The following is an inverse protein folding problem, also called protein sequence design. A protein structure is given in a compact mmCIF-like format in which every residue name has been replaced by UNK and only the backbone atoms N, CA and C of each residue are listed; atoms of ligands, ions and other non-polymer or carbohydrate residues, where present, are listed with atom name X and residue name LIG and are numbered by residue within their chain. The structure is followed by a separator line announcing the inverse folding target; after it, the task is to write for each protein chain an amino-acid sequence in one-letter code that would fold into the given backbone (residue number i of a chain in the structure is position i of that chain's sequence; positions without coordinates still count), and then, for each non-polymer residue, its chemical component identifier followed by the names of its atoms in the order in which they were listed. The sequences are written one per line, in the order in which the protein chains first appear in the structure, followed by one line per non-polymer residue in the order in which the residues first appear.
data_IF_355205657749
#
_entry.id   IF_355205657749
#
_cell.length_a   1.000
_cell.length_b   1.000
_cell.length_c   1.000
_cell.angle_alpha   90.00
_cell.angle_beta   90.00
_cell.angle_gamma   90.00
#
_symmetry.space_group_name_H-M   'P 1'
#
loop_
_entity.id
_entity.type
_entity.pdbx_description
1 polymer ?
#
# COMPACT_ATOMS: atom_id res chain seq x y z
N UNK A 1 34.43 -8.86 23.15
CA UNK A 1 33.34 -10.05 23.18
C UNK A 1 32.15 -9.92 22.14
N UNK A 2 32.52 -10.85 20.75
CA UNK A 2 31.64 -10.34 19.85
C UNK A 2 30.17 -10.78 19.98
N UNK A 3 29.30 -9.64 20.11
CA UNK A 3 27.95 -9.69 19.72
C UNK A 3 27.67 -10.81 18.66
N UNK A 4 27.10 -12.08 19.06
CA UNK A 4 26.66 -12.84 17.99
C UNK A 4 25.52 -12.00 17.23
N UNK A 5 25.56 -11.37 15.55
CA UNK A 5 24.61 -11.05 15.33
C UNK A 5 23.44 -12.13 15.23
N UNK A 6 22.53 -12.20 15.16
CA UNK A 6 21.32 -12.90 15.39
C UNK A 6 21.27 -12.95 13.41
N UNK A 7 21.49 -14.27 13.22
CA UNK A 7 21.34 -14.49 11.66
C UNK A 7 19.64 -14.38 11.14
N UNK A 8 19.05 -14.26 12.20
CA UNK A 8 17.20 -13.99 11.79
C UNK A 8 17.40 -12.59 12.29
N UNK A 9 17.26 -11.89 10.99
CA UNK A 9 16.67 -10.75 11.11
C UNK A 9 15.45 -10.62 12.67
N UNK A 10 15.12 -9.81 13.22
CA UNK A 10 14.46 -9.96 14.38
C UNK A 10 12.63 -10.38 13.24
N UNK A 11 12.49 -11.31 13.47
CA UNK A 11 10.60 -11.64 12.92
C UNK A 11 9.53 -10.65 13.82
N UNK A 12 9.83 -9.78 14.80
CA UNK A 12 9.41 -8.86 15.65
C UNK A 12 7.99 -8.30 14.56
N UNK A 13 7.20 -8.57 15.31
CA UNK A 13 5.79 -7.44 14.48
C UNK A 13 5.91 -5.97 14.61
N UNK A 14 5.63 -5.37 13.43
CA UNK A 14 5.76 -4.15 13.84
C UNK A 14 3.91 -3.65 13.29
N UNK A 15 3.12 -2.76 14.33
CA UNK A 15 2.12 -2.59 13.10
C UNK A 15 2.20 -1.12 13.58
N UNK A 16 1.85 -0.28 11.98
CA UNK A 16 1.66 0.95 11.54
C UNK A 16 0.82 1.73 11.95
N UNK A 17 0.31 2.98 12.27
CA UNK A 17 -0.94 3.22 12.65
C UNK A 17 -1.37 4.44 11.81
N UNK A 18 -2.36 4.70 11.32
CA UNK A 18 -2.88 5.98 10.66
C UNK A 18 -3.14 7.34 11.07
N UNK A 19 -3.75 7.21 12.84
CA UNK A 19 -4.47 7.73 13.32
C UNK A 19 -6.03 7.71 12.93
N UNK A 20 -6.69 6.69 11.98
CA UNK A 20 -7.90 6.33 11.86
C UNK A 20 -8.79 5.64 13.34
N UNK A 21 -9.77 6.39 13.20
CA UNK A 21 -10.46 5.84 14.75
C UNK A 21 -11.15 4.75 14.40
N UNK A 22 -11.32 3.91 13.33
CA UNK A 22 -11.63 2.44 12.68
C UNK A 22 -10.79 1.38 13.02
N UNK A 23 -9.38 1.97 12.90
CA UNK A 23 -8.56 1.05 13.73
C UNK A 23 -8.70 0.20 15.24
N UNK A 24 -8.48 0.98 16.26
CA UNK A 24 -9.37 0.32 17.17
C UNK A 24 -10.60 -0.48 17.19
N UNK A 25 -11.74 -0.20 16.68
CA UNK A 25 -12.94 -0.77 16.40
C UNK A 25 -13.11 -1.80 15.69
N UNK A 26 -12.75 -2.31 14.82
CA UNK A 26 -12.60 -2.52 13.97
C UNK A 26 -11.50 -3.56 14.49
N UNK A 27 -10.20 -3.39 14.37
CA UNK A 27 -8.90 -4.10 15.47
C UNK A 27 -8.25 -4.27 14.32
N UNK A 28 -7.56 -2.99 13.11
CA UNK A 28 -6.59 -3.76 12.54
C UNK A 28 -5.37 -2.70 12.05
N UNK A 29 -4.73 -2.66 11.41
CA UNK A 29 -3.21 -1.73 11.18
C UNK A 29 -3.25 -0.96 10.06
N UNK A 30 -2.58 0.14 10.11
CA UNK A 30 -2.59 0.80 8.42
C UNK A 30 -1.40 -0.04 7.51
N UNK A 31 -0.64 -0.65 8.29
CA UNK A 31 0.58 -1.43 7.59
C UNK A 31 0.98 -2.52 8.90
N UNK A 32 1.20 -3.55 8.48
CA UNK A 32 2.05 -4.61 9.37
C UNK A 32 3.22 -4.99 8.99
N UNK A 33 4.60 -5.01 9.46
CA UNK A 33 5.96 -5.59 8.89
C UNK A 33 5.77 -6.76 10.33
N UNK A 34 6.66 -7.79 9.55
CA UNK A 34 7.18 -9.15 10.03
C UNK A 34 8.79 -9.47 9.39
N UNK A 35 9.66 -9.15 10.37
CA UNK A 35 10.74 -9.73 8.89
C UNK A 35 11.22 -8.10 8.20
N UNK A 36 10.98 -8.97 6.79
CA UNK A 36 11.49 -8.39 5.48
C UNK A 36 9.98 -8.00 4.73
N UNK A 37 9.10 -8.53 5.06
CA UNK A 37 7.97 -8.16 4.87
C UNK A 37 6.85 -7.41 5.25
N UNK A 38 6.38 -6.81 4.27
CA UNK A 38 5.10 -5.59 4.85
C UNK A 38 3.81 -5.35 3.76
N UNK A 39 2.78 -5.94 4.95
CA UNK A 39 1.63 -5.83 4.51
C UNK A 39 0.81 -4.63 4.78
N UNK A 40 0.41 -4.07 3.60
CA UNK A 40 -0.73 -2.32 3.77
C UNK A 40 -1.64 -3.04 3.52
N UNK A 41 -2.85 -2.85 4.37
CA UNK A 41 -4.44 -2.62 4.35
C UNK A 41 -5.30 -2.16 3.19
N UNK A 42 -6.27 -2.24 2.50
CA UNK A 42 -6.82 -2.00 1.52
C UNK A 42 -6.86 -0.43 2.40
N UNK A 43 -6.98 0.06 1.33
CA UNK A 43 -6.87 1.75 1.35
C UNK A 43 -7.67 2.42 0.37
N UNK A 44 -8.27 3.26 1.13
CA UNK A 44 -9.60 3.94 0.44
C UNK A 44 -9.51 5.13 0.14
N UNK A 45 -9.72 6.32 -0.70
CA UNK A 45 -8.83 7.08 -1.44
C UNK A 45 -9.41 8.99 -0.14
N UNK A 46 -9.13 8.75 0.92
CA UNK A 46 -10.18 9.57 1.93
C UNK A 46 -8.93 10.72 2.17
N UNK A 47 -9.08 12.09 1.84
CA UNK A 47 -8.24 12.70 2.48
C UNK A 47 -8.38 13.33 4.28
N UNK A 48 -7.76 14.08 4.88
CA UNK A 48 -7.67 13.93 5.85
C UNK A 48 -8.87 14.54 6.82
N UNK A 49 -9.22 15.58 5.85
CA UNK A 49 -10.76 16.33 6.18
C UNK A 49 -12.05 15.16 6.20
N UNK A 50 -11.82 14.55 5.27
CA UNK A 50 -12.82 13.11 5.30
C UNK A 50 -13.35 13.50 3.58
N UNK A 51 -12.74 14.40 3.06
CA UNK A 51 -13.17 14.47 1.79
C UNK A 51 -12.62 13.44 0.63
N UNK A 52 -13.44 12.98 -0.61
CA UNK A 52 -12.67 12.51 -1.55
C UNK A 52 -13.14 13.26 -2.97
N UNK A 53 -12.21 12.77 -3.62
CA UNK A 53 -12.05 12.90 -4.82
C UNK A 53 -12.99 12.08 -5.74
N UNK A 54 -13.64 13.37 -6.65
CA UNK A 54 -15.25 12.40 -7.50
C UNK A 54 -14.26 11.90 -8.91
N UNK A 55 -13.03 11.82 -9.15
CA UNK A 55 -12.18 11.75 -10.15
C UNK A 55 -11.91 10.06 -9.74
N UNK A 56 -11.93 9.00 -10.60
CA UNK A 56 -11.64 8.10 -9.80
C UNK A 56 -9.95 8.04 -10.14
N UNK A 57 -9.48 8.27 -11.32
CA UNK A 57 -7.79 8.22 -11.42
C UNK A 57 -7.46 9.05 -10.00
N UNK A 58 -7.65 10.28 -9.66
CA UNK A 58 -7.08 10.80 -8.51
C UNK A 58 -7.49 9.93 -7.28
N UNK A 59 -8.71 9.59 -7.11
CA UNK A 59 -9.10 8.84 -6.12
C UNK A 59 -7.75 7.33 -6.21
N UNK A 60 -7.45 6.98 -7.21
CA UNK A 60 -6.50 6.09 -7.14
C UNK A 60 -4.85 6.37 -6.81
N UNK A 61 -4.64 7.80 -7.05
CA UNK A 61 -3.72 8.20 -6.93
C UNK A 61 -4.06 8.82 -5.57
N UNK A 62 -5.03 9.05 -4.85
CA UNK A 62 -4.73 9.29 -3.19
C UNK A 62 -4.32 7.73 -2.74
N UNK A 63 -5.49 6.73 -2.95
CA UNK A 63 -4.72 5.58 -2.00
C UNK A 63 -3.64 5.51 -2.26
N UNK A 64 -2.54 5.23 -3.32
CA UNK A 64 -0.82 5.15 -3.47
C UNK A 64 -0.25 5.94 -2.94
N UNK A 65 -0.78 7.12 -2.76
CA UNK A 65 -0.11 8.05 -1.82
C UNK A 65 -0.44 7.62 -0.25
N UNK A 66 -1.44 7.25 -0.20
CA UNK A 66 -1.55 6.75 2.00
C UNK A 66 -0.84 5.79 1.74
N UNK A 67 -0.46 4.38 0.90
CA UNK A 67 0.44 3.43 1.06
C UNK A 67 1.84 3.71 1.02
N UNK A 68 2.20 4.80 -0.05
CA UNK A 68 3.28 4.94 0.27
C UNK A 68 3.85 5.87 1.32
N UNK A 69 3.08 6.34 2.19
CA UNK A 69 3.34 7.11 3.60
C UNK A 69 3.69 5.66 4.64
N UNK A 70 2.11 4.57 4.29
CA UNK A 70 2.42 3.40 5.02
C UNK A 70 3.57 3.09 5.43
N UNK A 71 3.90 2.51 3.81
CA UNK A 71 5.14 1.59 3.79
C UNK A 71 6.10 2.61 4.24
N UNK A 72 6.28 3.83 4.01
CA UNK A 72 7.34 4.62 4.68
C UNK A 72 7.91 4.19 6.07
N UNK A 73 6.38 4.03 6.74
CA UNK A 73 6.21 4.09 8.23
C UNK A 73 6.80 2.80 9.02
N UNK A 74 6.77 1.95 8.01
CA UNK A 74 7.22 0.31 8.07
C UNK A 74 8.75 -0.18 7.35
N UNK A 75 9.19 1.13 7.14
CA UNK A 75 10.68 1.10 6.82
C UNK A 75 10.44 0.49 5.54
N UNK A 76 9.66 0.32 4.30
CA UNK A 76 10.15 0.18 3.30
C UNK A 76 9.68 1.49 2.37
N UNK A 77 9.36 1.20 1.05
CA UNK A 77 9.54 1.87 -0.64
C UNK A 77 8.15 1.34 -1.22
N UNK A 78 7.59 2.08 -2.27
CA UNK A 78 7.18 2.12 -3.21
C UNK A 78 7.69 1.01 -4.15
N UNK A 79 9.22 1.35 -4.40
CA UNK A 79 10.17 0.04 -4.80
C UNK A 79 10.37 -1.63 -4.31
N UNK A 80 9.96 -1.60 -3.03
CA UNK A 80 9.41 -2.66 -2.47
C UNK A 80 8.15 -3.38 -2.40
N UNK A 81 7.45 -2.74 -3.06
CA UNK A 81 6.02 -3.36 -3.74
C UNK A 81 6.50 -4.42 -4.79
N UNK A 82 5.92 -5.93 -4.54
CA UNK A 82 5.90 -7.36 -4.75
C UNK A 82 4.09 -7.38 -5.80
N UNK A 83 3.52 -7.02 -4.58
CA UNK A 83 1.72 -7.30 -5.51
C UNK A 83 0.77 -6.06 -4.83
N UNK A 84 0.11 -5.93 -5.69
CA UNK A 84 -0.99 -5.23 -5.41
C UNK A 84 -2.19 -5.82 -5.93
N UNK A 85 -3.61 -5.16 -5.01
CA UNK A 85 -4.78 -5.64 -5.25
C UNK A 85 -5.77 -4.38 -5.34
N UNK A 86 -6.27 -4.49 -6.65
CA UNK A 86 -7.27 -2.93 -6.77
C UNK A 86 -8.56 -3.63 -7.07
N UNK A 87 -9.33 -2.92 -6.17
CA UNK A 87 -11.35 -3.18 -6.72
C UNK A 87 -12.14 -2.13 -6.77
N UNK A 88 -12.56 -2.25 -7.49
CA UNK A 88 -13.29 -1.28 -8.11
C UNK A 88 -14.96 -1.78 -8.40
N UNK A 89 -15.73 -0.71 -8.21
CA UNK A 89 -17.04 -0.80 -8.44
C UNK A 89 -18.09 -0.91 -9.95
N UNK A 90 -16.62 -0.07 -10.94
CA UNK A 90 -17.34 0.32 -12.12
C UNK A 90 -16.01 -0.31 -12.90
N UNK A 91 -15.96 -1.42 -13.71
CA UNK A 91 -15.20 -1.91 -14.50
C UNK A 91 -14.97 -0.72 -16.25
N UNK A 92 -15.36 0.13 -16.20
CA UNK A 92 -14.72 0.92 -16.84
C UNK A 92 -14.55 2.05 -16.15
N UNK A 93 -13.91 2.10 -15.07
CA UNK A 93 -13.41 2.82 -14.47
C UNK A 93 -11.49 1.99 -14.65
N UNK A 94 -11.22 0.94 -14.90
CA UNK A 94 -10.03 0.03 -15.15
C UNK A 94 -8.61 0.84 -15.78
N UNK A 95 -9.16 1.27 -16.91
CA UNK A 95 -7.71 2.09 -17.58
C UNK A 95 -7.90 3.57 -16.82
N UNK A 96 -8.59 4.26 -16.12
CA UNK A 96 -8.11 5.44 -15.51
C UNK A 96 -7.10 4.95 -13.91
N UNK A 97 -7.33 3.74 -13.95
CA UNK A 97 -7.24 3.49 -12.23
C UNK A 97 -5.44 2.59 -12.59
N UNK A 98 -5.86 2.00 -13.80
CA UNK A 98 -4.30 1.37 -14.51
C UNK A 98 -3.71 2.47 -15.12
N UNK A 99 -3.94 3.67 -15.52
CA UNK A 99 -2.78 4.67 -15.74
C UNK A 99 -2.81 5.43 -14.62
N UNK A 100 -3.25 5.39 -13.74
CA UNK A 100 -2.37 5.93 -12.33
C UNK A 100 -1.73 4.74 -11.55
N UNK A 101 -1.63 4.02 -11.13
CA UNK A 101 -1.02 2.49 -11.01
C UNK A 101 -0.24 2.67 -12.00
N UNK A 102 -0.10 2.86 -13.29
CA UNK A 102 1.30 2.48 -14.49
C UNK A 102 2.35 3.78 -13.98
N UNK A 103 1.54 4.95 -13.56
CA UNK A 103 2.59 6.21 -12.96
C UNK A 103 3.14 6.07 -11.78
N UNK A 104 2.89 5.02 -10.92
CA UNK A 104 3.96 4.82 -9.57
C UNK A 104 4.62 3.84 -9.72
N UNK A 105 3.71 2.45 -10.69
CA UNK A 105 4.53 1.21 -10.46
C UNK A 105 5.35 1.08 -11.73
N UNK A 106 5.20 1.87 -12.86
CA UNK A 106 5.44 1.61 -13.83
C UNK A 106 7.23 0.69 -14.05
N UNK A 107 8.08 1.21 -13.26
CA UNK A 107 9.25 0.61 -13.29
C UNK A 107 9.66 -0.17 -12.37
N UNK A 108 8.61 -0.47 -11.31
CA UNK A 108 8.78 -1.50 -9.94
C UNK A 108 7.96 -2.72 -11.11
N UNK A 109 6.85 -2.73 -11.56
CA UNK A 109 6.21 -3.60 -12.04
C UNK A 109 6.04 -4.94 -11.00
N UNK A 110 5.19 -4.67 -10.29
CA UNK A 110 4.41 -5.42 -9.12
C UNK A 110 3.49 -6.70 -10.22
N UNK A 111 3.19 -7.86 -9.38
CA UNK A 111 2.46 -8.73 -9.19
C UNK A 111 0.84 -7.90 -9.44
N UNK A 112 -0.01 -7.37 -10.33
CA UNK A 112 -0.87 -7.09 -9.80
C UNK A 112 -2.36 -7.78 -9.93
N UNK A 113 -3.36 -7.43 -9.39
CA UNK A 113 -5.15 -7.77 -9.70
C UNK A 113 -5.69 -6.81 -9.59
N UNK A 114 -6.49 -6.23 -10.90
CA UNK A 114 -8.16 -5.78 -10.61
C UNK A 114 -8.89 -6.41 -11.02
N UNK A 115 -9.89 -6.31 -10.14
CA UNK A 115 -11.49 -6.83 -9.93
C UNK A 115 -12.36 -5.52 -9.84
N UNK A 116 -13.74 -6.03 -10.02
CA UNK A 116 -14.64 -5.61 -9.69
C UNK A 116 -15.79 -6.23 -8.63
N UNK A 117 -15.90 -5.37 -7.40
CA UNK A 117 -16.75 -5.69 -6.30
C UNK A 117 -18.30 -5.14 -6.53
N UNK A 118 -18.81 -5.57 -5.86
CA UNK A 118 -20.39 -5.22 -5.63
C UNK A 118 -20.27 -4.04 -4.89
N UNK A 119 -19.98 -3.54 -3.93
CA UNK A 119 -19.38 -1.99 -3.55
C UNK A 119 -18.30 -1.88 -2.99
N UNK A 120 -18.45 -0.80 -2.30
CA UNK A 120 -17.34 -0.19 -1.54
C UNK A 120 -17.94 0.19 0.29
N UNK A 121 -17.28 0.37 1.11
CA UNK A 121 -18.08 0.76 2.27
C UNK A 121 -18.39 2.24 2.19
N UNK A 122 -17.72 3.66 1.27
CA UNK A 122 -18.68 4.41 1.02
C UNK A 122 -19.19 4.75 -0.37
N UNK A 123 -20.45 5.40 -0.63
CA UNK A 123 -20.50 5.07 -1.73
C UNK A 123 -19.94 6.12 -2.58
N UNK A 124 -19.29 6.80 -1.95
CA UNK A 124 -17.99 7.87 -3.00
C UNK A 124 -16.83 7.12 -3.07
N UNK A 125 -16.52 5.90 -2.82
CA UNK A 125 -15.28 5.28 -3.24
C UNK A 125 -15.27 4.34 -4.44
N UNK A 126 -14.75 4.72 -5.04
CA UNK A 126 -14.83 4.08 -6.80
C UNK A 126 -14.04 3.05 -7.06
N UNK A 127 -12.63 3.48 -6.40
CA UNK A 127 -11.56 1.88 -6.18
C UNK A 127 -10.92 2.27 -4.48
N UNK A 128 -10.37 1.05 -4.35
CA UNK A 128 -9.91 1.19 -3.15
C UNK A 128 -8.20 -0.43 -3.15
N UNK A 129 -7.61 -0.14 -2.87
CA UNK A 129 -6.16 -0.68 -2.88
C UNK A 129 -5.37 -0.69 -1.84
N UNK A 130 -5.13 -2.31 -2.03
CA UNK A 130 -3.89 -3.20 -1.29
C UNK A 130 -2.81 -3.26 -1.66
N UNK A 131 -1.29 -3.60 -0.55
CA UNK A 131 -0.19 -3.79 -1.63
C UNK A 131 0.49 -4.83 -0.03
N UNK A 132 1.50 -5.27 -0.77
CA UNK A 132 2.45 -6.32 -0.38
C UNK A 132 3.78 -5.61 -0.59
N UNK A 133 4.92 -5.82 0.03
CA UNK A 133 6.18 -5.39 0.22
C UNK A 133 6.85 -6.14 0.67
N UNK A 134 8.40 -6.69 0.19
CA UNK A 134 9.42 -7.27 0.51
C UNK A 134 10.55 -6.06 0.63
N UNK A 135 10.92 -5.94 1.65
CA UNK A 135 11.88 -5.19 1.70
C UNK A 135 13.54 -5.90 1.52
N UNK A 136 14.10 -5.70 0.49
CA UNK A 136 15.76 -6.19 0.31
C UNK A 136 17.02 -5.81 1.93
N UNK A 137 17.42 -6.88 1.87
CA UNK A 137 18.15 -6.39 3.02
C UNK A 137 19.62 -5.91 2.82
N UNK A 138 19.66 -6.08 1.49
CA UNK A 138 21.22 -5.55 0.69
C UNK A 138 20.82 -4.54 -0.67
N UNK A 139 19.77 -3.33 -0.17
CA UNK A 139 19.34 -2.83 -1.23
C UNK A 139 20.50 -1.55 -0.68
N UNK A 140 21.56 -0.95 -1.61
CA UNK A 140 22.16 0.13 -1.63
C UNK A 140 21.07 1.36 -1.56
N UNK A 141 20.87 2.03 -0.83
CA UNK A 141 20.20 3.08 -1.03
C UNK A 141 20.90 3.89 -1.58
N UNK A 142 21.75 3.61 -2.85
CA UNK A 142 22.32 4.63 -4.07
C UNK A 142 22.84 4.31 -5.28
N UNK A 143 22.71 2.54 -5.15
CA UNK A 143 22.06 1.76 -6.19
C UNK A 143 21.37 2.12 -7.05
N UNK A 144 21.36 2.39 -8.49
CA UNK A 144 20.61 3.51 -9.37
C UNK A 144 19.00 2.01 -9.67
N UNK A 145 17.74 2.25 -9.39
CA UNK A 145 16.57 1.50 -10.26
C UNK A 145 16.80 1.03 -11.79
N UNK A 146 17.00 -0.70 -11.44
CA UNK A 146 17.03 -0.73 -12.86
C UNK A 146 16.05 -1.34 -13.75
#
# INVERSE_FOLDING_TARGET
MSEARDPHGSDERRNVASGSPFEGVIGFSRAVRVGDRVLVSGTAPVWPDGSCDADVGKQAERCLQIIDTALAGAGASLADVVRTRMFLVDATDADAVGRAHAHVFGAVRPAATMVVVAALLDARWRVEIEAEAVVSPHRDPEAPVR
#
